data_IF_177293274393
#
_entry.id   IF_177293274393
#
_cell.length_a   1.000
_cell.length_b   1.000
_cell.length_c   1.000
_cell.angle_alpha   90.00
_cell.angle_beta   90.00
_cell.angle_gamma   90.00
#
_symmetry.space_group_name_H-M   'P 1'
#
loop_
_entity.id
_entity.type
_entity.pdbx_description
1 polymer ?
#
# COMPACT_ATOMS: atom_id res chain seq x y z
N UNK A 1 -12.69 9.78 16.20
CA UNK A 1 -10.91 10.33 16.57
C UNK A 1 -10.40 9.67 17.56
N UNK A 2 -11.35 9.26 18.77
CA UNK A 2 -10.51 8.36 19.93
C UNK A 2 -10.56 6.47 19.43
N UNK A 3 -11.49 6.25 18.83
CA UNK A 3 -11.20 4.70 18.54
C UNK A 3 -10.25 4.30 17.45
N UNK A 4 -10.09 5.34 16.47
CA UNK A 4 -8.54 5.13 15.71
C UNK A 4 -7.69 5.05 16.35
N UNK A 5 -7.36 6.26 17.09
CA UNK A 5 -6.44 6.57 17.97
C UNK A 5 -5.95 5.29 19.07
N UNK A 6 -6.84 4.43 19.62
CA UNK A 6 -6.87 3.71 20.61
C UNK A 6 -5.94 2.32 19.78
N UNK A 7 -6.96 2.37 18.83
CA UNK A 7 -6.47 1.00 17.63
C UNK A 7 -5.30 0.87 17.12
N UNK A 8 -4.66 1.85 16.71
CA UNK A 8 -3.02 1.95 16.15
C UNK A 8 -2.19 2.26 17.59
N UNK A 9 -2.05 2.69 18.68
CA UNK A 9 -1.93 2.83 19.92
C UNK A 9 -1.55 1.44 20.20
N UNK A 10 -2.81 0.55 20.69
CA UNK A 10 -3.07 -0.75 21.19
C UNK A 10 -2.19 -1.49 20.46
N UNK A 11 -2.29 -1.60 19.32
CA UNK A 11 -1.86 -2.65 18.37
C UNK A 11 -0.64 -2.29 17.79
N UNK A 12 0.32 -1.36 18.09
CA UNK A 12 1.40 -1.13 17.74
C UNK A 12 1.22 -0.96 16.12
N UNK A 13 0.66 -0.10 15.58
CA UNK A 13 0.16 -0.10 14.18
C UNK A 13 1.30 0.94 13.77
N UNK A 14 2.27 0.55 13.04
CA UNK A 14 3.07 2.51 12.22
C UNK A 14 2.43 3.04 10.83
N UNK A 15 1.71 3.89 11.00
CA UNK A 15 1.09 4.94 9.80
C UNK A 15 2.79 5.22 9.36
N UNK A 16 2.66 4.56 8.03
CA UNK A 16 3.79 5.18 7.04
C UNK A 16 3.14 6.31 6.03
N UNK A 17 4.40 7.19 6.09
CA UNK A 17 4.13 8.20 5.25
C UNK A 17 4.56 7.81 3.63
N UNK A 18 3.59 7.90 2.79
CA UNK A 18 3.68 7.61 1.36
C UNK A 18 5.29 8.94 1.19
N UNK A 19 6.08 8.64 0.08
CA UNK A 19 7.01 9.43 -0.31
C UNK A 19 7.44 9.31 -2.00
N UNK A 20 6.25 8.72 -2.58
CA UNK A 20 6.05 9.04 -4.22
C UNK A 20 6.20 9.75 -4.93
N UNK A 21 6.49 10.33 -5.92
CA UNK A 21 6.10 11.08 -7.03
C UNK A 21 5.31 10.88 -7.24
N UNK A 22 4.16 11.81 -8.04
CA UNK A 22 3.35 11.74 -9.16
C UNK A 22 3.73 10.88 -10.89
N UNK A 23 4.37 10.95 -11.07
CA UNK A 23 5.45 10.26 -11.99
C UNK A 23 5.16 8.92 -11.54
N UNK A 24 6.14 8.64 -10.49
CA UNK A 24 5.91 7.17 -10.19
C UNK A 24 4.52 6.50 -9.78
N UNK A 25 3.43 7.43 -8.97
CA UNK A 25 1.96 6.73 -9.09
C UNK A 25 0.89 6.62 -10.54
N UNK A 26 1.25 7.62 -11.33
CA UNK A 26 0.70 7.75 -12.67
C UNK A 26 1.53 6.31 -13.52
N UNK A 27 2.79 6.05 -13.34
CA UNK A 27 3.35 4.87 -14.24
C UNK A 27 3.09 3.61 -13.03
N UNK A 28 2.71 3.61 -12.30
CA UNK A 28 2.48 2.39 -11.38
C UNK A 28 1.22 1.63 -11.92
N UNK A 29 0.24 3.02 -11.71
CA UNK A 29 -1.40 2.92 -12.36
C UNK A 29 -1.44 2.42 -13.63
N UNK A 30 -0.59 2.73 -14.55
CA UNK A 30 -0.66 2.41 -16.00
C UNK A 30 -0.16 1.00 -16.03
N UNK A 31 1.03 0.62 -15.32
CA UNK A 31 1.85 -0.58 -15.52
C UNK A 31 1.16 -2.03 -15.23
N UNK A 32 0.69 -1.38 -13.68
CA UNK A 32 -0.58 -2.73 -13.25
C UNK A 32 -1.98 -2.31 -13.07
N UNK A 33 -2.59 -1.28 -13.74
CA UNK A 33 -3.78 -0.93 -14.12
C UNK A 33 -4.53 -0.74 -12.59
N UNK A 34 -4.37 -0.17 -11.75
CA UNK A 34 -4.48 0.14 -10.46
C UNK A 34 -5.08 1.72 -10.15
N UNK A 35 -5.81 1.79 -9.70
CA UNK A 35 -6.21 2.84 -9.26
C UNK A 35 -5.64 4.01 -8.24
N UNK A 36 -5.35 5.21 -7.86
CA UNK A 36 -4.51 6.08 -7.92
C UNK A 36 -4.04 5.65 -6.06
N UNK A 37 -4.96 5.22 -5.30
CA UNK A 37 -4.79 4.85 -4.43
C UNK A 37 -3.87 3.79 -3.76
N UNK A 38 -4.20 2.93 -4.91
CA UNK A 38 -3.92 1.26 -4.76
C UNK A 38 -2.10 1.17 -5.64
N UNK A 39 -2.20 2.45 -6.28
CA UNK A 39 -0.66 2.31 -6.86
C UNK A 39 0.42 3.21 -5.35
N UNK A 40 0.04 4.45 -4.62
CA UNK A 40 0.56 4.84 -3.41
C UNK A 40 0.76 3.51 -3.01
N UNK A 41 0.03 2.90 -2.46
CA UNK A 41 -0.72 1.56 -1.52
C UNK A 41 1.39 0.66 -2.21
N UNK A 42 1.03 0.18 -3.23
CA UNK A 42 2.05 -0.63 -3.83
C UNK A 42 3.55 0.06 -3.46
N UNK A 43 3.48 1.44 -4.08
CA UNK A 43 4.89 2.21 -4.07
C UNK A 43 5.40 2.47 -2.78
N UNK A 44 4.45 2.49 -1.91
CA UNK A 44 4.95 2.86 -0.03
C UNK A 44 5.50 1.16 0.20
N UNK A 45 4.66 0.00 -0.05
CA UNK A 45 5.18 -1.16 -0.11
C UNK A 45 6.68 -1.34 -0.58
N UNK A 46 6.96 -1.09 -1.84
CA UNK A 46 7.94 -1.23 -2.76
C UNK A 46 9.07 -0.37 -1.83
N UNK A 47 9.14 0.84 -1.23
CA UNK A 47 9.55 1.89 -0.76
C UNK A 47 10.54 1.36 0.75
N UNK A 48 9.72 0.63 1.20
CA UNK A 48 9.79 0.22 2.97
C UNK A 48 9.91 -1.38 2.70
N UNK A 49 10.44 -1.75 1.38
CA UNK A 49 10.61 -2.67 1.58
C UNK A 49 9.77 -4.23 1.87
N UNK A 50 7.99 -3.75 1.80
CA UNK A 50 7.19 -4.22 2.43
C UNK A 50 6.85 -5.63 1.72
N UNK A 51 7.20 -7.08 1.38
CA UNK A 51 7.08 -7.66 0.29
C UNK A 51 5.45 -8.73 0.59
N UNK A 52 4.34 -8.24 1.81
CA UNK A 52 3.27 -8.63 1.84
C UNK A 52 2.37 -7.47 1.84
N UNK A 53 1.05 -7.71 1.83
CA UNK A 53 -0.22 -7.31 1.94
C UNK A 53 -0.97 -8.03 2.58
N UNK A 54 -2.02 -7.74 3.34
CA UNK A 54 -2.97 -8.09 3.67
C UNK A 54 -4.19 -7.79 3.37
N UNK A 55 -4.99 -7.96 2.19
CA UNK A 55 -6.22 -7.31 1.71
C UNK A 55 -7.24 -8.03 0.60
N UNK A 56 -8.72 -7.67 0.66
CA UNK A 56 -9.09 -8.24 -0.26
C UNK A 56 -9.60 -8.06 -1.41
N UNK A 57 -8.20 -7.07 -1.52
CA UNK A 57 -8.66 -6.33 -2.86
C UNK A 57 -7.28 -7.44 -3.61
N UNK A 58 -7.73 -8.23 -4.88
CA UNK A 58 -7.20 -9.09 -5.89
C UNK A 58 -6.01 -8.15 -6.90
N UNK A 59 -6.32 -6.66 -6.96
CA UNK A 59 -5.76 -5.96 -7.69
C UNK A 59 -4.16 -5.98 -7.60
N UNK A 60 -3.83 -6.06 -6.15
CA UNK A 60 -2.41 -5.80 -5.94
C UNK A 60 -1.95 -6.99 -6.70
N UNK A 61 -2.14 -8.58 -6.75
CA UNK A 61 -1.55 -9.51 -7.49
C UNK A 61 -0.81 -9.58 -8.97
N UNK A 62 -1.16 -8.17 -9.37
CA UNK A 62 -0.85 -7.75 -10.99
C UNK A 62 0.56 -7.04 -10.01
N UNK A 63 0.74 -6.70 -8.96
CA UNK A 63 2.28 -6.12 -8.79
C UNK A 63 3.23 -7.07 -8.40
N UNK A 64 4.47 -7.50 -8.87
CA UNK A 64 5.41 -8.35 -9.21
C UNK A 64 5.93 -8.71 -7.64
N UNK A 65 6.31 -7.19 -6.96
CA UNK A 65 7.18 -7.30 -5.45
C UNK A 65 6.27 -7.70 -4.61
N UNK A 66 4.73 -7.58 -4.70
CA UNK A 66 3.89 -7.79 -3.60
C UNK A 66 3.29 -9.33 -3.23
N UNK A 67 3.02 -10.14 -2.33
CA UNK A 67 2.30 -11.37 -2.12
C UNK A 67 1.09 -10.93 -1.59
N UNK A 68 -0.09 -11.08 -1.98
CA UNK A 68 -1.25 -10.96 -1.47
C UNK A 68 -1.77 -11.91 -0.48
N UNK A 69 -2.30 -11.91 1.07
CA UNK A 69 -2.67 -13.17 1.76
C UNK A 69 -4.07 -12.23 1.93
N UNK A 70 -5.13 -13.05 2.12
CA UNK A 70 -6.49 -12.94 2.65
C UNK A 70 -7.02 -12.63 4.06
#
# INVERSE_FOLDING_TARGET
METLRKLIEENNIIILQDIATIEEIHKTMMEYKLLPGDAIIALTCRHYGIGTILTFDEDFKRVPWIKVIP
#
